data_IF_102026121204
#
_entry.id   IF_102026121204
#
_cell.length_a   1.000
_cell.length_b   1.000
_cell.length_c   1.000
_cell.angle_alpha   90.00
_cell.angle_beta   90.00
_cell.angle_gamma   90.00
#
_symmetry.space_group_name_H-M   'P 1'
#
loop_
_entity.id
_entity.type
_entity.pdbx_description
1 polymer ?
#
# COMPACT_ATOMS: atom_id res chain seq x y z
N UNK A 1 0.53 14.93 -1.49
CA UNK A 1 0.29 13.26 -1.40
C UNK A 1 -0.97 12.89 -1.62
N UNK A 2 -1.04 11.36 -2.65
CA UNK A 2 -2.59 10.82 -1.57
C UNK A 2 -2.16 9.77 -0.90
N UNK A 3 -3.18 9.30 0.11
CA UNK A 3 -3.14 8.41 1.10
C UNK A 3 -4.18 7.58 0.65
N UNK A 4 -3.94 6.36 0.19
CA UNK A 4 -4.52 5.41 -0.30
C UNK A 4 -5.16 4.29 0.89
N UNK A 5 -6.12 3.87 0.94
CA UNK A 5 -6.43 3.27 1.56
C UNK A 5 -7.53 2.04 1.67
N UNK A 6 -7.04 0.29 1.54
CA UNK A 6 -8.55 -0.15 1.76
C UNK A 6 -8.96 -1.07 3.38
N UNK A 7 -10.02 -0.85 3.06
CA UNK A 7 -10.40 -1.72 4.47
C UNK A 7 -11.45 -2.71 3.79
N UNK A 8 -11.08 -4.55 4.59
CA UNK A 8 -12.28 -5.48 4.57
C UNK A 8 -11.60 -6.21 5.53
N UNK A 9 -12.45 -7.15 6.05
CA UNK A 9 -12.58 -8.13 7.12
C UNK A 9 -12.09 -7.60 8.34
N UNK A 10 -12.03 -6.74 9.24
CA UNK A 10 -11.73 -6.17 10.08
C UNK A 10 -10.28 -5.42 9.91
N UNK A 11 -9.58 -5.78 8.95
CA UNK A 11 -8.51 -5.07 8.74
C UNK A 11 -8.25 -3.76 7.80
N UNK A 12 -6.86 -2.85 7.97
CA UNK A 12 -6.34 -2.04 6.68
C UNK A 12 -5.15 -2.28 6.40
N UNK A 13 -5.29 -1.70 5.02
CA UNK A 13 -4.00 -1.76 4.41
C UNK A 13 -3.58 -0.18 3.91
N UNK A 14 -2.87 0.31 4.04
CA UNK A 14 -2.58 2.25 3.46
C UNK A 14 -1.41 2.67 2.81
N UNK A 15 -1.30 2.93 1.89
CA UNK A 15 -0.18 3.65 0.89
C UNK A 15 -0.27 4.55 0.65
N UNK A 16 1.00 5.09 0.52
CA UNK A 16 1.21 6.43 -0.37
C UNK A 16 1.74 7.02 -1.20
N UNK A 17 0.61 7.66 -2.25
CA UNK A 17 0.92 8.09 -3.69
C UNK A 17 1.45 9.45 -3.93
N UNK A 18 2.96 9.61 -3.97
CA UNK A 18 3.76 10.69 -4.25
C UNK A 18 3.34 11.64 -5.37
N UNK A 19 3.19 12.66 -5.23
CA UNK A 19 2.94 13.31 -6.72
C UNK A 19 3.60 14.35 -7.38
N UNK A 20 3.92 14.65 -8.19
CA UNK A 20 5.32 15.48 -8.64
C UNK A 20 5.67 16.84 -8.13
N UNK A 21 7.09 16.55 -7.67
CA UNK A 21 7.52 17.64 -6.86
C UNK A 21 7.22 17.18 -5.28
N UNK A 22 6.77 15.81 -5.16
CA UNK A 22 6.80 15.72 -3.81
C UNK A 22 8.00 14.26 -3.70
N UNK A 23 8.39 14.34 -2.70
CA UNK A 23 9.27 13.75 -2.14
C UNK A 23 9.16 11.86 -1.79
N UNK A 24 9.51 11.24 -2.32
CA UNK A 24 9.05 9.73 -2.08
C UNK A 24 10.19 9.41 -1.09
N UNK A 25 10.24 8.46 -0.09
CA UNK A 25 11.06 7.44 1.00
C UNK A 25 11.73 6.74 -0.55
N UNK A 26 12.93 6.88 -0.08
CA UNK A 26 14.16 6.20 -0.67
C UNK A 26 14.26 4.70 -0.29
N UNK A 27 14.76 3.89 -1.08
CA UNK A 27 14.78 1.80 -0.52
C UNK A 27 15.47 1.67 -1.23
N UNK A 28 16.73 1.06 -1.08
CA UNK A 28 17.48 0.50 -1.13
C UNK A 28 17.47 -0.35 -2.40
N UNK A 29 17.87 0.04 -3.90
CA UNK A 29 17.13 -0.96 -5.01
C UNK A 29 16.14 -0.77 -5.65
N UNK A 30 15.24 0.35 -5.17
CA UNK A 30 14.08 0.83 -5.63
C UNK A 30 14.10 0.98 -7.20
N UNK A 31 13.27 0.11 -8.25
CA UNK A 31 13.14 1.61 -9.77
C UNK A 31 13.21 2.67 -9.99
N UNK A 32 13.28 2.83 -10.11
CA UNK A 32 12.80 4.62 -10.85
C UNK A 32 11.90 5.73 -9.56
N UNK A 33 12.99 6.43 -8.82
CA UNK A 33 12.67 7.76 -7.69
C UNK A 33 12.11 8.96 -8.83
N UNK A 34 12.49 8.62 -10.15
CA UNK A 34 12.57 10.20 -10.93
C UNK A 34 11.04 9.98 -11.33
N UNK A 35 10.13 8.99 -11.03
CA UNK A 35 9.24 9.03 -11.97
C UNK A 35 8.17 10.19 -11.86
N UNK A 36 6.91 10.53 -12.47
CA UNK A 36 6.17 11.92 -12.03
C UNK A 36 5.64 11.64 -10.33
N UNK A 37 5.05 9.97 -10.74
CA UNK A 37 4.37 10.09 -9.04
C UNK A 37 4.99 8.78 -8.99
N UNK A 38 5.01 8.13 -7.82
CA UNK A 38 5.68 7.04 -7.23
C UNK A 38 4.36 6.61 -5.92
N UNK A 39 4.06 5.43 -6.36
CA UNK A 39 3.25 4.58 -5.27
C UNK A 39 4.34 3.63 -4.23
N UNK A 40 3.86 4.19 -3.25
CA UNK A 40 4.52 3.11 -1.81
C UNK A 40 3.79 2.93 -0.85
N UNK A 41 3.52 1.34 -1.22
CA UNK A 41 3.11 0.49 0.09
C UNK A 41 3.66 -0.87 0.43
N UNK A 42 3.38 -1.36 1.84
CA UNK A 42 4.10 -2.56 2.12
C UNK A 42 2.70 -3.62 1.15
N UNK A 43 3.88 -4.94 0.88
CA UNK A 43 3.36 -6.01 1.09
C UNK A 43 3.30 -7.23 2.12
N UNK A 44 2.46 -8.03 1.86
CA UNK A 44 2.45 -8.72 2.75
C UNK A 44 1.88 -9.72 1.96
N UNK A 45 1.36 -11.22 3.20
CA UNK A 45 1.44 -12.40 2.76
C UNK A 45 1.15 -13.56 3.46
N UNK A 46 -0.28 -14.58 3.49
CA UNK A 46 0.05 -15.47 4.71
C UNK A 46 0.77 -16.54 4.77
N UNK A 47 1.27 -16.44 5.98
CA UNK A 47 2.14 -17.79 6.39
C UNK A 47 1.75 -19.16 7.01
N UNK A 48 2.28 -20.35 6.85
CA UNK A 48 2.24 -21.22 7.49
C UNK A 48 2.25 -21.20 9.07
N UNK A 49 3.19 -20.67 9.38
CA UNK A 49 4.04 -20.33 10.43
C UNK A 49 4.72 -19.25 10.66
N UNK A 50 5.23 -18.17 11.72
CA UNK A 50 5.55 -17.45 11.58
C UNK A 50 5.11 -15.89 11.53
N UNK A 51 6.08 -14.99 11.41
CA UNK A 51 4.83 -13.70 10.97
C UNK A 51 4.14 -12.84 12.42
N UNK A 52 3.47 -12.19 11.90
CA UNK A 52 2.06 -11.43 12.58
C UNK A 52 0.98 -11.95 12.78
N UNK A 53 0.61 -12.25 13.65
CA UNK A 53 -0.76 -13.00 13.73
C UNK A 53 -2.05 -11.61 13.80
N UNK A 54 -2.41 -11.31 12.45
CA UNK A 54 -3.95 -11.20 12.66
C UNK A 54 -5.39 -11.71 12.33
N UNK A 55 -6.57 -10.91 13.12
CA UNK A 55 -7.43 -11.16 12.74
C UNK A 55 -8.06 -10.96 11.51
N UNK A 56 -8.57 -11.36 10.76
CA UNK A 56 -9.30 -11.51 9.23
C UNK A 56 -10.92 -12.20 9.26
N UNK A 57 -11.57 -11.59 8.91
CA UNK A 57 -13.30 -12.04 9.48
C UNK A 57 -13.06 -12.66 10.29
N UNK A 58 -12.45 -12.61 11.10
CA UNK A 58 -13.09 -13.60 12.35
C UNK A 58 -12.25 -14.68 12.71
N UNK A 59 -10.99 -14.93 11.96
CA UNK A 59 -10.18 -15.92 11.64
C UNK A 59 -8.91 -15.55 11.53
N UNK A 60 -7.84 -16.53 12.65
CA UNK A 60 -6.41 -15.92 12.49
C UNK A 60 -5.44 -16.47 11.60
N UNK A 61 -4.66 -15.51 10.90
CA UNK A 61 -3.94 -15.71 10.07
C UNK A 61 -2.26 -15.22 10.56
N UNK A 62 -1.88 -15.74 10.24
CA UNK A 62 -0.18 -15.47 10.01
C UNK A 62 0.39 -14.75 8.92
N UNK A 63 1.00 -13.62 9.22
CA UNK A 63 0.79 -12.71 8.04
C UNK A 63 2.59 -12.27 8.12
N UNK A 64 3.35 -12.24 6.94
CA UNK A 64 4.77 -11.72 6.92
C UNK A 64 4.40 -10.95 6.14
N UNK A 65 5.13 -9.48 6.22
CA UNK A 65 5.00 -8.26 5.64
C UNK A 65 6.75 -8.15 4.94
N UNK A 66 6.56 -7.64 3.65
CA UNK A 66 8.00 -7.50 2.70
C UNK A 66 8.41 -6.27 2.56
N UNK A 67 9.04 -5.53 3.06
CA UNK A 67 9.56 -4.08 2.90
C UNK A 67 9.16 -3.40 1.49
N UNK A 68 8.97 -2.16 1.39
CA UNK A 68 7.75 -1.42 0.38
C UNK A 68 8.55 -1.46 -1.01
N UNK A 69 8.55 -1.65 -2.19
CA UNK A 69 9.24 -1.59 -3.29
C UNK A 69 8.52 0.17 -4.21
N UNK A 70 8.84 1.08 -3.87
CA UNK A 70 7.91 1.92 -4.85
C UNK A 70 8.00 1.56 -6.35
N UNK A 71 7.47 2.59 -6.81
CA UNK A 71 6.90 1.87 -8.14
C UNK A 71 6.41 3.08 -8.89
N UNK A 72 6.90 3.63 -9.77
CA UNK A 72 7.04 5.06 -10.32
C UNK A 72 6.21 4.96 -11.77
N UNK A 73 5.17 5.81 -11.44
CA UNK A 73 3.92 6.03 -13.03
C UNK A 73 4.04 7.35 -13.71
N UNK A 74 3.91 7.70 -14.98
CA UNK A 74 3.89 8.79 -15.74
C UNK A 74 2.68 9.77 -15.45
N UNK A 75 1.23 9.11 -14.84
CA UNK A 75 0.42 9.78 -14.90
C UNK A 75 -0.24 9.50 -13.33
N UNK A 76 -1.22 10.30 -12.87
CA UNK A 76 -1.90 10.10 -11.42
C UNK A 76 -2.80 8.91 -12.10
N UNK A 77 -3.54 9.12 -13.08
CA UNK A 77 -4.44 8.22 -13.44
C UNK A 77 -4.02 6.72 -13.40
N UNK A 78 -3.13 6.69 -13.84
CA UNK A 78 -2.02 4.88 -13.74
C UNK A 78 -2.24 4.98 -12.54
N UNK A 79 -1.09 5.50 -11.81
CA UNK A 79 -1.00 5.25 -10.30
C UNK A 79 -1.66 5.31 -9.49
N UNK A 80 -3.15 6.07 -9.57
CA UNK A 80 -4.43 5.35 -8.53
C UNK A 80 -4.63 4.06 -8.78
N UNK A 81 -5.11 3.79 -9.97
CA UNK A 81 -5.50 2.77 -10.46
C UNK A 81 -4.48 1.42 -10.23
N UNK A 82 -3.38 1.69 -9.94
CA UNK A 82 -2.15 0.58 -9.82
C UNK A 82 -2.10 0.73 -8.18
N UNK A 83 -2.49 1.84 -7.30
CA UNK A 83 -2.38 1.42 -6.12
C UNK A 83 -3.78 0.85 -5.57
N UNK A 84 -4.66 1.15 -6.26
CA UNK A 84 -5.80 0.33 -6.12
C UNK A 84 -6.17 -1.17 -6.19
N UNK A 85 -5.43 -1.71 -7.14
CA UNK A 85 -4.99 -3.26 -7.55
C UNK A 85 -4.50 -3.38 -6.32
N UNK A 86 -3.11 -2.74 -6.37
CA UNK A 86 -2.10 -3.15 -5.39
C UNK A 86 -2.86 -3.48 -4.15
N UNK A 87 -3.74 -3.02 -3.80
CA UNK A 87 -4.46 -3.00 -1.94
C UNK A 87 -5.58 -4.43 -2.03
N UNK A 88 -6.25 -4.10 -3.47
CA UNK A 88 -7.06 -5.57 -3.81
C UNK A 88 -6.61 -6.97 -3.58
N UNK A 89 -5.12 -6.97 -4.48
CA UNK A 89 -4.47 -8.11 -4.45
C UNK A 89 -3.62 -8.18 -2.90
N UNK A 90 -3.11 -7.52 -2.43
CA UNK A 90 -3.06 -7.92 -0.82
C UNK A 90 -4.06 -8.40 0.17
N UNK A 91 -4.60 -7.65 -0.35
CA UNK A 91 -6.65 -8.39 0.55
C UNK A 91 -6.48 -9.93 -0.08
N UNK A 92 -6.35 -10.32 -1.47
CA UNK A 92 -6.54 -11.81 -2.15
C UNK A 92 -5.60 -12.73 -1.39
N UNK A 93 -4.49 -12.13 -1.14
CA UNK A 93 -3.31 -13.07 -0.68
C UNK A 93 -3.90 -13.08 1.11
N UNK A 94 -4.78 -12.69 1.43
CA UNK A 94 -4.86 -13.19 2.88
C UNK A 94 -6.94 -14.19 3.10
N UNK A 95 -6.70 -13.78 1.61
CA UNK A 95 -8.34 -14.85 1.45
C UNK A 95 -9.51 -13.73 1.43
N UNK A 96 -9.26 -12.21 1.26
CA UNK A 96 -10.68 -11.74 0.89
C UNK A 96 -11.02 -11.66 -0.31
N UNK A 97 -12.07 -11.53 -1.21
CA UNK A 97 -12.40 -11.41 -2.05
C UNK A 97 -12.38 -9.76 -2.76
N UNK A 98 -11.70 -9.29 -4.00
CA UNK A 98 -11.18 -7.98 -4.39
C UNK A 98 -12.20 -7.35 -4.22
N UNK A 99 -13.72 -7.55 -4.56
CA UNK A 99 -14.64 -6.43 -4.27
C UNK A 99 -15.11 -6.64 -3.00
N UNK A 100 -14.40 -6.90 -1.80
CA UNK A 100 -15.31 -6.91 -0.25
C UNK A 100 -14.36 -5.69 -0.07
N UNK A 101 -13.34 -5.44 -0.77
CA UNK A 101 -12.28 -4.23 -0.38
C UNK A 101 -13.13 -2.73 -0.59
N UNK A 102 -13.38 -1.82 0.69
CA UNK A 102 -13.25 -0.90 0.30
C UNK A 102 -12.37 0.15 0.09
N UNK A 103 -11.85 0.70 -0.97
CA UNK A 103 -10.77 1.89 -1.47
C UNK A 103 -11.46 3.08 -1.31
N UNK A 104 -10.35 4.17 -0.31
CA UNK A 104 -10.53 5.63 0.48
C UNK A 104 -9.40 6.66 -0.28
N UNK A 105 -9.41 7.27 -1.28
CA UNK A 105 -7.97 8.28 -1.79
C UNK A 105 -8.48 9.50 -1.12
N UNK A 106 -7.64 9.86 -0.45
CA UNK A 106 -7.52 10.73 0.40
C UNK A 106 -6.37 11.70 -0.11
N UNK A 107 -6.81 13.22 -0.28
CA UNK A 107 -5.29 14.42 -0.77
C UNK A 107 -4.80 14.43 0.89
N UNK A 108 -3.62 14.63 1.03
CA UNK A 108 -2.91 15.28 1.86
C UNK A 108 -1.77 16.20 1.46
N UNK A 109 -2.20 16.90 2.39
CA UNK A 109 -0.92 18.27 2.31
C UNK A 109 0.51 17.86 3.42
N UNK A 110 1.49 18.53 2.81
CA UNK A 110 2.30 17.47 3.31
C UNK A 110 3.12 18.75 4.43
N UNK A 111 2.46 18.65 5.88
CA UNK A 111 2.77 19.04 6.76
C UNK A 111 4.30 17.99 7.15
N UNK A 112 5.14 18.13 6.89
CA UNK A 112 6.36 17.58 6.76
C UNK A 112 6.54 17.06 8.02
N UNK A 113 6.47 15.45 7.58
CA UNK A 113 7.10 14.44 9.27
C UNK A 113 8.59 14.66 8.89
N UNK A 114 8.58 15.71 10.34
CA UNK A 114 10.12 15.94 10.64
C UNK A 114 10.94 14.24 11.35
N UNK A 115 11.50 13.97 10.61
CA UNK A 115 12.62 12.92 11.56
C UNK A 115 12.91 13.28 12.74
N UNK A 116 11.85 12.35 13.77
CA UNK A 116 12.24 12.73 15.02
C UNK A 116 13.79 11.99 15.33
#
# INVERSE_FOLDING_TARGET
MLLIRGEAGGTTLTGTLYERGERAPRFKGAPDEDAPYVWVCDEFYQVESGGTVQEVDGEKVNVAFESPMPRGFDTREQATEAAEDHIRTQFARIGIEADDVEITVEKQDVETAEPR
#
